data_IF_635666662338
#
_entry.id   IF_635666662338
#
_cell.length_a   1.000
_cell.length_b   1.000
_cell.length_c   1.000
_cell.angle_alpha   90.00
_cell.angle_beta   90.00
_cell.angle_gamma   90.00
#
_symmetry.space_group_name_H-M   'P 1'
#
loop_
_entity.id
_entity.type
_entity.pdbx_description
1 polymer ?
#
# COMPACT_ATOMS: atom_id res chain seq x y z
N UNK A 1 -5.27 0.18 -18.82
CA UNK A 1 -5.42 0.14 -17.12
C UNK A 1 -5.68 -1.12 -16.90
N UNK A 2 -4.46 -1.73 -16.35
CA UNK A 2 -4.32 -3.13 -15.64
C UNK A 2 -4.92 -3.37 -14.14
N UNK A 3 -5.03 -1.97 -13.49
CA UNK A 3 -5.55 -2.30 -11.78
C UNK A 3 -6.69 -3.07 -11.74
N UNK A 4 -7.61 -2.58 -12.31
CA UNK A 4 -8.86 -3.20 -11.83
C UNK A 4 -8.93 -4.95 -12.54
N UNK A 5 -7.90 -4.96 -13.68
CA UNK A 5 -7.84 -6.81 -13.50
C UNK A 5 -7.03 -7.23 -12.42
N UNK A 6 -6.16 -6.53 -11.81
CA UNK A 6 -5.36 -6.65 -10.60
C UNK A 6 -6.34 -7.22 -9.28
N UNK A 7 -6.83 -5.87 -9.24
CA UNK A 7 -7.88 -6.40 -7.99
C UNK A 7 -9.20 -7.53 -8.22
N UNK A 8 -9.44 -7.71 -9.81
CA UNK A 8 -9.92 -8.86 -9.72
C UNK A 8 -9.60 -10.31 -9.73
N UNK A 9 -8.70 -10.34 -9.92
CA UNK A 9 -7.88 -11.55 -9.53
C UNK A 9 -7.49 -11.41 -8.35
N UNK A 10 -7.19 -10.56 -7.56
CA UNK A 10 -7.32 -10.80 -5.50
C UNK A 10 -8.59 -10.92 -5.53
N UNK A 11 -9.61 -10.28 -5.66
CA UNK A 11 -11.11 -10.28 -4.90
C UNK A 11 -11.68 -12.27 -5.57
N UNK A 12 -11.31 -12.75 -6.38
CA UNK A 12 -10.98 -14.14 -6.99
C UNK A 12 -10.59 -15.17 -5.60
N UNK A 13 -9.33 -14.82 -5.55
CA UNK A 13 -8.24 -15.20 -4.56
C UNK A 13 -8.62 -15.26 -3.40
N UNK A 14 -9.59 -14.49 -2.96
CA UNK A 14 -9.71 -14.20 -1.29
C UNK A 14 -11.57 -15.32 -1.33
N UNK A 15 -12.11 -14.98 -2.00
CA UNK A 15 -13.18 -15.58 -2.27
C UNK A 15 -13.44 -17.34 -2.55
N UNK A 16 -12.05 -17.90 -3.40
CA UNK A 16 -11.66 -18.76 -3.24
C UNK A 16 -11.23 -19.37 -1.77
N UNK A 17 -10.96 -19.17 -1.09
CA UNK A 17 -10.57 -19.28 0.46
C UNK A 17 -11.18 -18.35 1.29
N UNK A 18 -12.36 -18.10 0.95
CA UNK A 18 -13.53 -17.37 1.90
C UNK A 18 -13.06 -16.37 2.75
N UNK A 19 -11.76 -15.64 2.36
CA UNK A 19 -11.22 -14.69 3.33
C UNK A 19 -11.86 -13.40 3.12
N UNK A 20 -12.77 -13.53 1.96
CA UNK A 20 -14.34 -12.38 2.28
C UNK A 20 -14.85 -12.50 3.12
N UNK A 21 -14.90 -12.83 3.91
CA UNK A 21 -15.70 -13.36 5.22
C UNK A 21 -15.20 -12.79 6.69
N UNK A 22 -13.90 -12.71 6.25
CA UNK A 22 -13.32 -11.89 7.48
C UNK A 22 -13.97 -10.35 7.55
N UNK A 23 -13.54 -10.41 9.02
CA UNK A 23 -14.44 -8.68 9.50
C UNK A 23 -13.21 -7.65 8.55
N UNK A 24 -13.83 -6.18 7.90
CA UNK A 24 -13.05 -5.58 7.61
C UNK A 24 -11.77 -4.79 8.69
N UNK A 25 -12.53 -5.06 9.83
CA UNK A 25 -11.33 -4.62 11.15
C UNK A 25 -10.28 -5.56 11.19
N UNK A 26 -10.30 -6.65 10.93
CA UNK A 26 -8.91 -8.04 11.04
C UNK A 26 -8.57 -7.50 9.75
N UNK A 27 -9.10 -7.23 8.74
CA UNK A 27 -8.07 -7.44 7.38
C UNK A 27 -7.23 -5.69 7.51
N UNK A 28 -8.02 -5.17 8.26
CA UNK A 28 -7.39 -3.48 8.22
C UNK A 28 -6.14 -3.67 9.94
N UNK A 29 -6.84 -4.55 10.56
CA UNK A 29 -4.91 -4.84 11.49
C UNK A 29 -4.07 -5.15 11.26
N UNK A 30 -4.45 -6.47 10.04
CA UNK A 30 -3.28 -7.17 9.36
C UNK A 30 -2.38 -6.01 8.28
N UNK A 31 -3.16 -5.30 7.88
CA UNK A 31 -2.73 -4.31 6.77
C UNK A 31 -1.87 -3.21 7.57
N UNK A 32 -1.82 -2.92 8.53
CA UNK A 32 -1.17 -2.28 9.91
C UNK A 32 -0.01 -3.13 10.18
N UNK A 33 0.16 -4.24 10.27
CA UNK A 33 1.03 -5.28 10.39
C UNK A 33 2.40 -5.13 9.27
N UNK A 34 1.77 -5.07 8.66
CA UNK A 34 2.59 -5.36 6.97
C UNK A 34 3.38 -4.28 6.55
N UNK A 35 2.27 -2.97 7.18
CA UNK A 35 2.62 -1.42 6.93
C UNK A 35 3.85 -1.76 8.05
N UNK A 36 4.29 -2.11 9.40
CA UNK A 36 5.16 -1.95 10.40
C UNK A 36 6.31 -2.83 9.52
N UNK A 37 6.56 -4.08 8.70
CA UNK A 37 7.43 -4.91 7.80
C UNK A 37 8.04 -3.91 7.63
N UNK A 38 7.59 -2.93 6.35
CA UNK A 38 7.96 -1.89 5.21
C UNK A 38 8.68 -0.91 6.76
N UNK A 39 7.84 -0.04 7.52
CA UNK A 39 8.06 0.39 8.47
C UNK A 39 9.31 0.13 9.19
N UNK A 40 10.06 -1.28 9.71
CA UNK A 40 11.44 -1.95 9.95
C UNK A 40 12.06 -2.00 8.76
N UNK A 41 11.97 -1.85 7.25
CA UNK A 41 13.04 -1.65 6.84
C UNK A 41 13.51 -0.73 6.59
N UNK A 42 12.77 0.58 6.03
CA UNK A 42 13.40 1.76 6.30
C UNK A 42 13.65 2.61 7.17
N UNK A 43 13.40 2.25 8.77
CA UNK A 43 14.01 2.45 10.33
C UNK A 43 15.73 1.75 10.01
N UNK A 44 16.04 1.14 9.52
CA UNK A 44 17.17 0.57 9.23
C UNK A 44 17.79 0.85 8.14
N UNK A 45 17.42 0.84 6.83
CA UNK A 45 17.86 2.00 5.57
C UNK A 45 18.37 3.61 6.37
N UNK A 46 17.51 4.03 7.45
CA UNK A 46 17.89 5.48 7.39
C UNK A 46 18.84 5.71 8.82
N UNK A 47 19.35 4.25 9.49
CA UNK A 47 19.97 4.00 10.61
C UNK A 47 19.16 4.16 11.82
N UNK A 48 17.66 4.64 12.00
CA UNK A 48 17.23 4.70 13.00
C UNK A 48 17.54 3.29 13.80
N UNK A 49 17.35 2.15 13.60
CA UNK A 49 17.48 0.81 13.96
C UNK A 49 18.97 0.30 13.41
N UNK A 50 19.76 0.08 14.14
CA UNK A 50 21.12 -0.43 14.04
C UNK A 50 21.15 -1.68 14.06
N UNK A 51 21.43 -2.56 12.84
CA UNK A 51 21.84 -3.77 12.76
C UNK A 51 23.07 -4.15 13.85
N UNK A 52 22.36 -5.43 14.80
CA UNK A 52 23.56 -5.86 15.49
C UNK A 52 23.91 -4.99 16.76
N UNK A 53 22.68 -3.86 17.22
CA UNK A 53 22.85 -3.39 18.40
C UNK A 53 21.36 -3.15 18.85
N UNK A 54 20.58 -4.94 18.86
CA UNK A 54 19.20 -5.11 19.57
C UNK A 54 18.61 -5.20 18.07
N UNK A 55 19.26 -4.77 17.08
CA UNK A 55 18.08 -4.85 15.95
C UNK A 55 18.69 -6.07 14.62
N UNK A 56 17.93 -7.06 13.84
CA UNK A 56 17.87 -7.71 13.05
C UNK A 56 17.99 -7.47 11.89
N UNK A 57 18.53 -7.67 10.77
CA UNK A 57 18.40 -7.23 9.50
C UNK A 57 17.31 -8.11 8.87
N UNK A 58 16.29 -7.16 8.27
CA UNK A 58 15.02 -8.56 7.38
C UNK A 58 15.99 -8.94 6.46
N UNK A 59 15.21 -9.72 6.12
CA UNK A 59 15.65 -11.04 4.67
C UNK A 59 15.97 -9.62 3.54
N UNK A 60 17.09 -9.63 3.10
CA UNK A 60 17.27 -9.06 1.89
C UNK A 60 17.01 -8.34 0.43
N UNK A 61 15.56 -9.48 0.50
CA UNK A 61 15.00 -9.38 -0.36
C UNK A 61 13.34 -9.76 0.08
N UNK A 62 12.70 -9.49 0.81
CA UNK A 62 11.57 -9.50 1.00
C UNK A 62 10.94 -8.13 0.94
N UNK A 63 11.60 -6.78 1.14
CA UNK A 63 10.44 -5.69 0.97
C UNK A 63 9.52 -5.79 -0.24
N UNK A 64 9.53 -6.05 -0.95
CA UNK A 64 8.56 -6.48 -2.52
C UNK A 64 7.45 -7.22 -2.02
N UNK A 65 7.90 -7.80 -1.04
CA UNK A 65 6.91 -8.56 -0.63
C UNK A 65 5.48 -8.29 0.27
N UNK A 66 6.33 -7.41 1.24
CA UNK A 66 5.91 -6.57 2.30
C UNK A 66 4.76 -5.45 1.10
N UNK A 67 5.35 -4.59 0.39
CA UNK A 67 4.75 -4.22 -0.43
C UNK A 67 3.13 -4.62 -1.52
N UNK A 68 3.74 -6.08 -1.80
CA UNK A 68 2.49 -6.71 -2.15
C UNK A 68 1.67 -7.39 -1.43
N UNK A 69 2.01 -7.62 -0.26
CA UNK A 69 1.13 -7.88 1.22
C UNK A 69 0.34 -6.54 1.76
N UNK A 70 0.75 -5.40 1.62
CA UNK A 70 -0.01 -4.12 1.87
C UNK A 70 -1.05 -4.03 1.02
N UNK A 71 -0.37 -4.03 -0.53
CA UNK A 71 -1.47 -4.19 -1.28
C UNK A 71 -2.63 -4.50 -1.93
N UNK A 72 -2.37 -6.01 -1.23
CA UNK A 72 -3.18 -7.06 -1.55
C UNK A 72 -4.53 -6.73 -0.28
N UNK A 73 -4.36 -7.00 0.93
CA UNK A 73 -4.87 -6.71 2.10
C UNK A 73 -5.82 -5.16 2.08
N UNK A 74 -4.85 -3.91 1.36
CA UNK A 74 -5.80 -2.93 0.53
C UNK A 74 -6.71 -2.76 0.03
N UNK A 75 -6.95 -3.84 -1.35
CA UNK A 75 -7.41 -4.25 -1.98
C UNK A 75 -8.77 -5.16 -1.73
N UNK A 76 -8.47 -6.62 -0.38
CA UNK A 76 -9.51 -6.97 -0.11
C UNK A 76 -10.53 -5.59 0.33
N UNK A 77 -9.76 -5.07 1.57
CA UNK A 77 -10.62 -3.83 1.61
C UNK A 77 -11.59 -2.86 1.04
N UNK A 78 -10.74 -2.31 0.03
CA UNK A 78 -11.78 -2.30 -1.07
C UNK A 78 -12.49 -2.66 -1.60
N UNK A 79 -12.45 -4.36 -2.06
CA UNK A 79 -13.36 -5.32 -2.37
C UNK A 79 -14.64 -5.13 -1.18
N UNK A 80 -14.27 -5.26 -0.19
CA UNK A 80 -15.30 -5.17 0.83
C UNK A 80 -16.40 -4.25 0.79
N UNK A 81 -15.46 -3.15 0.65
CA UNK A 81 -16.56 -1.89 0.30
C UNK A 81 -17.13 -1.71 -1.16
N UNK A 82 -16.68 -2.52 -2.11
CA UNK A 82 -17.26 -2.16 -3.50
C UNK A 82 -16.70 -1.20 -3.74
N UNK A 83 -15.32 -1.03 -3.64
CA UNK A 83 -14.84 -0.05 -4.34
C UNK A 83 -14.09 -0.26 -5.49
N UNK A 84 -14.50 0.41 -7.11
CA UNK A 84 -13.28 0.44 -8.16
C UNK A 84 -12.33 0.73 -7.62
N UNK A 85 -10.91 0.36 -7.21
CA UNK A 85 -9.88 1.14 -7.57
C UNK A 85 -9.40 2.47 -8.17
N UNK A 86 -9.53 1.73 -9.57
CA UNK A 86 -8.68 2.47 -10.71
C UNK A 86 -9.95 3.68 -11.03
N UNK A 87 -10.82 3.27 -10.99
CA UNK A 87 -11.53 4.21 -11.36
C UNK A 87 -11.80 5.22 -10.50
N UNK A 88 -11.36 4.99 -8.91
CA UNK A 88 -11.28 6.39 -7.65
C UNK A 88 -9.70 6.80 -8.00
N UNK A 89 -9.25 6.00 -7.76
CA UNK A 89 -7.76 6.41 -8.39
C UNK A 89 -7.92 8.04 -9.47
N UNK A 90 -8.17 7.23 -11.04
CA UNK A 90 -8.13 8.56 -11.67
C UNK A 90 -9.40 9.08 -11.22
N UNK A 91 -10.18 9.54 -10.88
CA UNK A 91 -10.95 10.55 -10.71
C UNK A 91 -10.33 11.61 -9.12
N UNK A 92 -9.63 10.86 -8.15
CA UNK A 92 -9.04 11.74 -7.44
C UNK A 92 -7.77 12.67 -8.17
N UNK A 93 -7.27 11.57 -9.13
CA UNK A 93 -5.91 12.36 -10.07
C UNK A 93 -6.90 13.50 -10.71
N UNK A 94 -7.65 13.86 -10.95
CA UNK A 94 -8.57 14.57 -12.19
C UNK A 94 -8.51 16.02 -11.01
N UNK A 95 -8.80 15.57 -9.76
CA UNK A 95 -9.23 16.46 -8.88
C UNK A 95 -7.71 17.31 -8.38
N UNK A 96 -7.31 16.44 -8.33
CA UNK A 96 -5.60 16.86 -7.75
C UNK A 96 -4.68 17.61 -8.90
N UNK A 97 -4.87 17.37 -9.88
CA UNK A 97 -4.01 18.10 -11.22
C UNK A 97 -5.49 19.25 -11.02
N UNK A 98 -6.60 19.26 -10.96
CA UNK A 98 -6.84 21.11 -11.34
C UNK A 98 -6.38 21.62 -9.50
N UNK A 99 -6.13 20.88 -8.73
CA UNK A 99 -6.37 21.27 -7.19
C UNK A 99 -4.57 21.91 -7.00
N UNK A 100 -3.78 21.16 -7.45
CA UNK A 100 -2.25 21.63 -7.52
C UNK A 100 -1.43 21.70 -8.39
N UNK A 101 -1.35 23.10 -9.06
CA UNK A 101 -0.69 23.47 -10.08
C UNK A 101 0.88 22.89 -10.25
N UNK A 102 0.97 22.14 -11.54
CA UNK A 102 2.39 21.18 -11.42
C UNK A 102 3.46 22.35 -11.80
N UNK A 103 3.04 24.05 -12.42
CA UNK A 103 4.16 24.54 -12.38
C UNK A 103 4.16 25.19 -11.08
N UNK A 104 3.18 25.61 -9.82
CA UNK A 104 3.54 26.17 -9.33
C UNK A 104 4.63 25.42 -8.20
N UNK A 105 3.84 24.09 -8.10
CA UNK A 105 4.98 22.93 -6.84
C UNK A 105 6.15 22.85 -7.62
N UNK A 106 6.25 22.51 -8.81
CA UNK A 106 7.69 22.40 -8.93
C UNK A 106 8.38 23.75 -8.92
N UNK A 107 8.34 25.13 -8.91
CA UNK A 107 8.85 26.27 -8.93
C UNK A 107 8.65 26.12 -7.22
N UNK A 108 8.25 25.68 -6.44
CA UNK A 108 8.41 25.42 -5.38
C UNK A 108 9.76 24.93 -4.43
N UNK A 109 9.78 23.99 -5.31
CA UNK A 109 10.68 22.75 -4.88
C UNK A 109 11.66 23.15 -5.46
N UNK A 110 11.88 23.49 -6.17
CA UNK A 110 13.58 23.88 -7.05
C UNK A 110 14.25 24.62 -5.77
N UNK A 111 13.05 25.88 -4.73
CA UNK A 111 13.68 26.88 -3.80
C UNK A 111 14.14 25.82 -2.28
N UNK A 112 13.86 24.79 -2.47
CA UNK A 112 13.75 23.87 -1.07
C UNK A 112 15.11 23.14 -0.91
#
# INVERSE_FOLDING_TARGET
MHLKEIQKKLDSFDKARGWNKFPASLVFTHLIEELGEISRYITIEEGYKVVGLGHEAPEKNELHREFAQVFNLFAQLANHFKIDLEESILSELDIMEQRFSAKDWSQRMQNK
#
